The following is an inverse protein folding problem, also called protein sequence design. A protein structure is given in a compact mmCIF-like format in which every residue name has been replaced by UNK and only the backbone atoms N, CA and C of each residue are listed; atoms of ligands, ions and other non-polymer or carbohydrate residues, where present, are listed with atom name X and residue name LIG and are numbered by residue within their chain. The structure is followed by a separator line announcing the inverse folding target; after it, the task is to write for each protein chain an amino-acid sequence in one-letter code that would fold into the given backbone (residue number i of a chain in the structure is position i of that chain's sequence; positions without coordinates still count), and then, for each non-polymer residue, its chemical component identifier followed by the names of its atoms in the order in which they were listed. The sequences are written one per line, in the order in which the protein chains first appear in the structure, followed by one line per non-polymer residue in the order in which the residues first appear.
data_IF_652491503821
#
_entry.id   IF_652491503821
#
_cell.length_a   1.000
_cell.length_b   1.000
_cell.length_c   1.000
_cell.angle_alpha   90.00
_cell.angle_beta   90.00
_cell.angle_gamma   90.00
#
_symmetry.space_group_name_H-M   'P 1'
#
loop_
_entity.id
_entity.type
_entity.pdbx_description
1 polymer ?
#
# COMPACT_ATOMS: atom_id res chain seq x y z
N UNK A 1 -2.42 -5.49 17.90
CA UNK A 1 -2.43 -6.75 17.03
C UNK A 1 -3.07 -7.60 17.03
N UNK A 2 -3.53 -8.66 18.20
CA UNK A 2 -4.56 -9.96 17.64
C UNK A 2 -5.56 -9.41 17.25
N UNK A 3 -5.93 -8.42 16.69
CA UNK A 3 -7.00 -8.00 15.81
C UNK A 3 -7.11 -8.03 14.95
N UNK A 4 -5.37 -7.98 14.75
CA UNK A 4 -5.74 -6.97 13.03
C UNK A 4 -5.68 -8.06 11.86
N UNK A 5 -5.79 -7.52 10.97
CA UNK A 5 -6.02 -8.48 9.38
C UNK A 5 -5.15 -9.38 9.24
N UNK A 6 -3.43 -9.11 9.16
CA UNK A 6 -2.43 -9.21 9.05
C UNK A 6 -1.94 -10.56 10.01
N UNK A 7 -2.47 -10.33 11.03
CA UNK A 7 -2.40 -11.71 12.44
C UNK A 7 -3.27 -12.70 12.63
N UNK A 8 -4.87 -11.86 11.96
CA UNK A 8 -5.64 -13.28 11.91
C UNK A 8 -5.54 -14.02 10.93
N UNK A 9 -4.74 -13.37 9.84
CA UNK A 9 -4.82 -13.94 8.79
C UNK A 9 -3.29 -15.41 8.58
N UNK A 10 -2.03 -14.48 9.39
CA UNK A 10 -1.41 -15.79 9.77
C UNK A 10 -1.56 -16.88 10.49
N UNK A 11 -2.66 -16.54 11.38
CA UNK A 11 -3.17 -18.11 11.84
C UNK A 11 -3.72 -19.13 11.36
N UNK A 12 -4.22 -18.76 10.41
CA UNK A 12 -4.54 -19.26 9.20
C UNK A 12 -3.90 -20.14 8.10
N UNK A 13 -3.14 -18.88 8.03
CA UNK A 13 -2.60 -19.43 6.73
C UNK A 13 -0.92 -18.40 5.89
N UNK A 14 0.36 -18.68 6.49
CA UNK A 14 1.10 -17.77 7.12
C UNK A 14 1.80 -17.81 5.39
N UNK A 15 1.70 -18.48 4.57
CA UNK A 15 2.10 -18.08 2.73
C UNK A 15 1.44 -17.28 2.65
N UNK A 16 -0.11 -16.80 2.67
CA UNK A 16 -1.02 -16.38 2.58
C UNK A 16 -0.62 -14.61 3.20
N UNK A 17 -0.46 -14.37 4.41
CA UNK A 17 -0.04 -13.28 4.91
C UNK A 17 1.62 -12.53 4.71
N UNK A 18 2.34 -13.66 4.07
CA UNK A 18 3.38 -13.04 3.79
C UNK A 18 3.18 -12.42 2.14
N UNK A 19 2.58 -12.89 1.50
CA UNK A 19 2.33 -12.64 -0.30
C UNK A 19 1.52 -11.49 -0.33
N UNK A 20 0.43 -11.61 1.22
CA UNK A 20 -0.76 -9.80 1.20
C UNK A 20 0.33 -8.99 1.62
N UNK A 21 1.39 -9.25 2.93
CA UNK A 21 2.29 -8.41 3.09
C UNK A 21 3.04 -7.92 1.85
N UNK A 22 3.73 -8.75 1.68
CA UNK A 22 4.36 -8.33 -0.16
C UNK A 22 3.45 -7.27 -0.85
N UNK A 23 2.52 -7.58 -1.36
CA UNK A 23 1.69 -7.16 -2.18
C UNK A 23 1.39 -5.65 -2.04
N UNK A 24 0.91 -5.33 -0.54
CA UNK A 24 0.79 -3.68 0.03
C UNK A 24 2.09 -3.15 0.43
N UNK A 25 3.38 -3.81 0.12
CA UNK A 25 4.66 -2.93 0.19
C UNK A 25 5.58 -3.22 -1.15
N UNK A 26 4.80 -3.48 -2.16
CA UNK A 26 5.66 -3.48 -3.29
C UNK A 26 5.85 -2.49 -3.60
N UNK A 27 4.82 -1.96 -4.38
CA UNK A 27 5.03 -0.04 -4.69
C UNK A 27 6.25 0.28 -4.48
N UNK A 28 6.23 0.16 -2.82
CA UNK A 28 7.07 1.23 -1.92
C UNK A 28 8.80 0.51 -1.89
N UNK A 29 8.58 -0.83 -2.08
CA UNK A 29 9.90 -1.39 -2.17
C UNK A 29 10.43 -0.83 -3.97
N UNK A 30 9.95 -1.20 -4.98
CA UNK A 30 10.27 -0.35 -6.00
C UNK A 30 10.78 1.31 -6.33
N UNK A 31 9.81 2.02 -5.23
CA UNK A 31 10.04 3.18 -5.06
C UNK A 31 11.78 3.77 -4.45
N UNK A 32 11.65 2.66 -3.29
CA UNK A 32 13.58 2.97 -2.86
C UNK A 32 14.29 2.18 -3.81
N UNK A 33 14.05 1.27 -4.26
CA UNK A 33 14.69 0.33 -5.07
C UNK A 33 15.54 1.59 -5.69
N UNK A 34 14.28 2.02 -6.42
CA UNK A 34 14.99 3.27 -7.59
C UNK A 34 15.30 4.31 -7.16
N UNK A 35 15.37 4.99 -5.80
CA UNK A 35 16.51 6.04 -5.28
C UNK A 35 17.29 5.72 -4.75
N UNK A 36 17.42 4.31 -4.31
CA UNK A 36 19.08 3.84 -4.35
C UNK A 36 19.79 3.44 -4.99
N UNK A 37 19.24 3.05 -6.54
CA UNK A 37 20.15 3.07 -7.87
C UNK A 37 20.60 3.77 -8.13
N UNK A 38 19.62 5.34 -8.12
CA UNK A 38 20.05 6.54 -8.57
C UNK A 38 21.19 7.39 -7.98
N UNK A 39 21.35 7.23 -6.77
CA UNK A 39 21.92 7.38 -5.82
C UNK A 39 22.91 7.01 -4.93
N UNK A 40 23.51 5.48 -5.35
CA UNK A 40 24.48 4.83 -5.32
C UNK A 40 24.60 4.17 -6.38
N UNK A 41 24.13 4.03 -7.56
CA UNK A 41 24.62 3.88 -9.02
C UNK A 41 24.60 2.73 -9.23
N UNK A 42 23.88 1.88 -8.47
CA UNK A 42 24.28 0.71 -8.40
C UNK A 42 23.93 -0.39 -9.70
N UNK A 43 22.95 0.04 -10.74
CA UNK A 43 23.09 -0.56 -11.95
C UNK A 43 23.40 0.78 -13.23
N UNK A 44 24.15 0.53 -13.86
CA UNK A 44 24.30 1.67 -15.40
C UNK A 44 22.68 1.84 -15.86
N UNK A 45 21.60 1.97 -15.05
CA UNK A 45 20.77 1.90 -15.57
C UNK A 45 19.78 3.49 -15.00
N UNK A 46 19.00 4.25 -15.22
CA UNK A 46 18.35 5.25 -14.53
C UNK A 46 16.92 5.29 -15.51
N UNK A 47 15.73 5.54 -14.72
CA UNK A 47 14.50 6.07 -15.67
C UNK A 47 14.52 7.08 -16.23
N UNK A 48 14.37 7.36 -17.32
CA UNK A 48 14.27 8.19 -17.77
C UNK A 48 13.61 9.92 -17.79
N UNK A 49 14.20 10.98 -18.06
CA UNK A 49 14.12 12.06 -17.20
C UNK A 49 12.92 12.33 -17.12
N UNK A 50 12.05 11.88 -18.44
CA UNK A 50 10.42 12.75 -18.89
C UNK A 50 9.40 11.47 -17.92
N UNK A 51 9.92 10.47 -16.89
CA UNK A 51 8.80 9.25 -16.95
C UNK A 51 8.44 10.42 -15.33
N UNK A 52 7.53 9.48 -14.59
CA UNK A 52 6.48 10.14 -13.71
C UNK A 52 7.92 9.44 -12.41
N UNK A 53 7.88 8.56 -12.78
CA UNK A 53 9.46 7.88 -11.66
C UNK A 53 10.47 8.64 -11.47
N UNK A 54 11.52 9.08 -12.24
CA UNK A 54 12.17 10.14 -12.70
C UNK A 54 11.64 11.42 -11.46
N UNK A 55 10.81 11.66 -11.78
CA UNK A 55 10.37 13.07 -11.22
C UNK A 55 9.88 12.96 -10.13
N UNK A 56 9.28 11.53 -9.49
CA UNK A 56 9.25 11.25 -8.07
C UNK A 56 10.94 10.83 -6.95
N UNK A 57 11.64 10.31 -7.93
CA UNK A 57 12.66 10.62 -6.90
C UNK A 57 13.60 11.70 -6.99
N UNK A 58 13.41 12.79 -7.78
CA UNK A 58 14.15 13.74 -7.78
C UNK A 58 13.31 14.87 -6.79
N UNK A 59 12.01 14.79 -6.02
CA UNK A 59 10.97 15.20 -5.67
C UNK A 59 11.28 15.79 -3.83
N UNK A 60 11.30 16.85 -3.15
CA UNK A 60 11.38 17.03 -1.70
C UNK A 60 10.03 16.02 -1.22
N UNK A 61 9.15 15.73 -1.69
CA UNK A 61 7.70 15.47 -1.14
C UNK A 61 8.12 13.56 -1.75
N UNK A 62 9.88 12.86 -1.65
CA UNK A 62 9.66 11.70 -2.00
C UNK A 62 9.33 10.75 -1.23
N UNK A 63 10.34 10.86 0.48
CA UNK A 63 10.15 10.18 1.49
C UNK A 63 8.55 10.28 1.80
N UNK A 64 7.82 11.33 1.78
CA UNK A 64 6.09 11.55 2.15
C UNK A 64 5.21 10.65 1.59
N UNK A 65 5.83 10.45 0.23
CA UNK A 65 4.82 9.61 -0.60
C UNK A 65 5.53 8.60 -0.28
N UNK A 66 6.38 7.94 -0.14
CA UNK A 66 7.19 6.73 0.41
C UNK A 66 5.97 6.36 1.24
N UNK A 67 6.03 7.18 2.44
CA UNK A 67 5.37 7.40 3.87
C UNK A 67 4.04 6.86 3.00
N UNK A 68 3.53 7.62 3.08
CA UNK A 68 1.73 7.39 2.67
C UNK A 68 1.62 6.54 2.00
N UNK A 69 2.34 6.20 1.40
CA UNK A 69 2.03 4.81 0.25
C UNK A 69 2.13 3.24 1.30
N UNK A 70 2.61 3.46 2.17
CA UNK A 70 3.38 2.37 3.08
C UNK A 70 2.00 2.52 4.27
N UNK A 71 0.72 3.35 4.43
CA UNK A 71 -0.16 3.30 5.54
C UNK A 71 -0.98 2.43 5.20
N UNK A 72 -1.58 2.16 4.01
CA UNK A 72 -2.27 0.46 3.75
C UNK A 72 -1.91 -0.57 4.09
N UNK A 73 -0.40 -0.80 4.06
CA UNK A 73 0.38 -2.09 4.92
C UNK A 73 -0.13 -1.76 5.96
N UNK A 74 0.61 -0.80 7.27
CA UNK A 74 0.38 -0.58 8.40
C UNK A 74 -1.23 -0.78 9.03
N UNK A 75 -1.96 -0.11 7.74
CA UNK A 75 -3.48 -0.39 8.16
C UNK A 75 -3.76 -1.84 8.65
N UNK A 76 -3.14 -2.89 7.50
CA UNK A 76 -3.43 -3.88 7.78
C UNK A 76 -2.77 -4.95 8.75
N UNK A 77 -1.59 -4.47 9.63
CA UNK A 77 -0.90 -5.10 10.35
C UNK A 77 -1.29 -4.58 11.54
N UNK A 78 -1.85 -3.15 11.88
CA UNK A 78 -1.80 -2.51 13.34
C UNK A 78 -3.20 -1.83 13.71
N UNK A 79 -4.07 -1.97 12.04
CA UNK A 79 -5.66 -1.59 12.78
C UNK A 79 -6.12 -2.79 13.15
N UNK A 80 -7.45 -2.72 13.87
CA UNK A 80 -8.63 -3.53 14.34
C UNK A 80 -9.60 -4.00 13.22
N UNK A 81 -9.63 -5.24 12.71
CA UNK A 81 -10.17 -5.46 11.59
C UNK A 81 -11.73 -5.16 11.38
N UNK A 82 -12.29 -4.21 12.36
CA UNK A 82 -13.69 -3.64 12.47
C UNK A 82 -13.53 -1.99 11.61
N UNK A 83 -12.11 -1.80 12.02
CA UNK A 83 -11.97 -0.23 11.00
C UNK A 83 -11.30 -0.16 9.93
N UNK A 84 -10.68 -1.88 9.53
CA UNK A 84 -9.38 -1.59 8.38
C UNK A 84 -10.52 -0.99 7.39
N UNK A 85 -11.41 -1.61 6.95
CA UNK A 85 -11.87 -1.12 5.68
C UNK A 85 -12.45 0.26 5.56
N UNK A 86 -13.20 0.88 6.16
CA UNK A 86 -13.35 2.00 6.39
C UNK A 86 -12.17 2.94 6.51
N UNK A 87 -10.90 2.73 6.96
CA UNK A 87 -10.01 3.15 7.01
C UNK A 87 -9.10 3.46 5.92
N UNK A 88 -9.15 2.01 4.75
CA UNK A 88 -8.85 1.73 3.27
C UNK A 88 -9.38 2.84 2.38
N UNK A 89 -10.80 2.78 2.78
CA UNK A 89 -11.73 3.54 2.09
C UNK A 89 -11.68 5.33 1.84
N UNK A 90 -11.38 5.57 3.35
CA UNK A 90 -10.64 7.04 3.65
C UNK A 90 -9.10 7.26 3.39
N UNK A 91 -8.16 6.53 2.88
CA UNK A 91 -7.46 6.21 2.67
C UNK A 91 -7.21 6.69 0.69
N UNK A 92 -8.03 5.97 0.16
CA UNK A 92 -8.54 5.64 -1.17
C UNK A 92 -8.39 7.08 -1.31
N UNK A 93 -9.62 8.12 -0.63
CA UNK A 93 -10.48 8.89 -1.17
C UNK A 93 -9.46 9.81 -1.08
N UNK A 94 -8.45 10.05 -0.11
CA UNK A 94 -7.21 11.12 0.21
C UNK A 94 -6.34 11.01 -0.86
N UNK A 95 -6.15 9.47 -1.28
CA UNK A 95 -4.80 9.10 -2.08
C UNK A 95 -5.30 9.57 -3.73
N UNK A 96 -7.06 9.04 -3.74
CA UNK A 96 -7.62 10.03 -4.71
C UNK A 96 -7.61 11.25 -5.56
N UNK A 97 -8.19 12.34 -4.39
CA UNK A 97 -7.63 13.66 -4.53
C UNK A 97 -6.16 14.17 -4.90
N UNK A 98 -5.31 13.10 -3.71
CA UNK A 98 -4.22 13.74 -4.20
C UNK A 98 -3.46 13.27 -5.72
N UNK A 99 -4.08 12.69 -5.93
CA UNK A 99 -3.62 11.87 -7.13
C UNK A 99 -4.15 13.18 -8.75
N UNK A 100 -5.99 13.42 -8.12
CA UNK A 100 -6.52 14.36 -9.56
C UNK A 100 -5.84 15.49 -9.01
N UNK A 101 -4.99 16.19 -7.98
CA UNK A 101 -4.75 17.82 -8.13
C UNK A 101 -3.02 17.54 -8.59
N UNK A 102 -2.43 16.31 -8.42
CA UNK A 102 -1.17 15.94 -9.10
C UNK A 102 -1.42 15.92 -10.32
N UNK A 103 -2.75 15.07 -10.99
CA UNK A 103 -2.57 14.99 -12.51
C UNK A 103 -2.95 16.39 -13.24
N UNK A 104 -3.69 16.98 -12.69
CA UNK A 104 -3.49 18.29 -12.90
C UNK A 104 -2.31 19.45 -13.10
N UNK A 105 -1.65 19.51 -12.11
CA UNK A 105 -0.52 20.80 -11.66
C UNK A 105 0.81 20.25 -11.83
N UNK A 106 0.94 18.78 -11.26
CA UNK A 106 2.63 18.14 -11.28
C UNK A 106 2.22 16.56 -11.19
N UNK A 107 2.62 15.58 -12.80
CA UNK A 107 2.20 14.25 -12.76
C UNK A 107 3.59 13.43 -12.44
N UNK A 108 3.93 13.18 -11.02
CA UNK A 108 5.07 12.81 -10.29
C UNK A 108 4.21 12.22 -9.16
N UNK A 109 3.13 11.44 -9.12
CA UNK A 109 2.08 10.70 -7.94
C UNK A 109 2.35 9.56 -8.99
N UNK A 110 2.92 8.62 -8.12
CA UNK A 110 2.84 7.10 -9.05
C UNK A 110 1.43 6.33 -8.54
N UNK A 111 0.70 5.84 -9.42
CA UNK A 111 -1.06 5.59 -9.26
C UNK A 111 -0.86 3.56 -8.93
N UNK A 112 0.59 3.39 -9.30
CA UNK A 112 0.63 2.11 -8.69
C UNK A 112 -0.64 0.98 -7.41
N UNK A 113 0.77 2.11 -5.91
CA UNK A 113 0.03 1.94 -4.89
C UNK A 113 -1.89 1.91 -4.41
N UNK A 114 -2.61 3.14 -5.30
CA UNK A 114 -3.80 3.28 -5.43
C UNK A 114 -4.48 2.37 -6.33
N UNK A 115 -4.07 1.90 -7.46
CA UNK A 115 -4.97 0.78 -7.94
C UNK A 115 -4.50 -0.58 -7.60
N UNK A 116 -3.96 -0.91 -6.71
CA UNK A 116 -3.61 -2.30 -6.43
C UNK A 116 -4.79 -2.26 -5.02
N UNK A 117 -4.46 -1.39 -4.23
CA UNK A 117 -5.24 -1.37 -2.81
C UNK A 117 -7.32 -0.99 -3.59
N UNK A 118 -7.43 -0.28 -4.02
CA UNK A 118 -8.51 -0.25 -5.02
C UNK A 118 -9.36 -1.50 -5.62
N UNK A 119 -8.57 -1.95 -6.20
CA UNK A 119 -8.47 -3.08 -6.98
C UNK A 119 -8.76 -4.41 -5.72
N UNK A 120 -8.00 -4.69 -4.82
CA UNK A 120 -8.03 -5.63 -4.34
C UNK A 120 -8.71 -5.51 -2.82
N UNK A 121 -9.46 -4.03 -2.70
CA UNK A 121 -10.78 -3.82 -1.73
C UNK A 121 -11.73 -4.78 -1.10
N UNK A 122 -12.50 -4.99 -2.62
CA UNK A 122 -13.73 -5.76 -2.49
C UNK A 122 -13.12 -7.23 -1.89
N UNK A 123 -11.63 -7.87 -2.40
CA UNK A 123 -11.64 -9.05 -2.02
C UNK A 123 -11.16 -8.80 -0.62
N UNK A 124 -10.80 -8.41 0.05
CA UNK A 124 -9.93 -7.93 0.85
C UNK A 124 -11.39 -7.98 2.12
N UNK A 125 -12.53 -7.11 1.75
CA UNK A 125 -13.37 -6.80 2.64
C UNK A 125 -13.94 -8.28 2.83
N UNK A 126 -14.26 -9.21 1.51
CA UNK A 126 -15.05 -10.52 1.76
C UNK A 126 -13.93 -11.10 3.24
N UNK A 127 -12.68 -11.37 2.88
CA UNK A 127 -12.07 -12.08 3.31
C UNK A 127 -11.76 -11.91 4.71
N UNK A 128 -11.61 -10.25 5.31
CA UNK A 128 -12.28 -9.80 6.62
C UNK A 128 -12.95 -10.48 7.21
N UNK A 129 -14.32 -9.66 6.70
CA UNK A 129 -15.73 -10.80 7.59
C UNK A 129 -15.88 -12.06 7.53
N UNK A 130 -14.73 -12.81 6.88
CA UNK A 130 -14.79 -14.43 7.22
C UNK A 130 -13.58 -14.61 8.03
N UNK A 131 -12.39 -13.76 8.33
CA UNK A 131 -11.68 -13.87 9.51
C UNK A 131 -12.19 -13.07 10.87
N UNK A 132 -13.05 -12.60 10.75
CA UNK A 132 -13.92 -11.84 11.97
C UNK A 132 -14.29 -12.56 12.79
N UNK A 133 -15.39 -13.67 11.69
CA UNK A 133 -16.33 -14.56 11.79
C UNK A 133 -15.53 -15.74 12.54
N UNK A 134 -14.54 -15.92 11.62
CA UNK A 134 -13.51 -17.08 12.75
C UNK A 134 -13.18 -16.85 14.04
N UNK A 135 -12.41 -15.92 14.10
CA UNK A 135 -11.54 -15.45 15.61
C UNK A 135 -12.12 -14.28 16.18
N UNK A 136 -13.29 -13.64 16.25
CA UNK A 136 -13.42 -12.52 17.21
C UNK A 136 -15.03 -13.05 17.58
N UNK A 137 -16.19 -13.56 16.37
CA UNK A 137 -17.33 -13.80 17.08
C UNK A 137 -17.85 -15.34 16.43
N UNK A 138 -17.05 -16.00 16.80
CA UNK A 138 -17.31 -17.66 16.42
C UNK A 138 -18.89 -17.91 16.72
N UNK A 139 -19.79 -18.46 15.62
CA UNK A 139 -20.95 -18.87 15.67
C UNK A 139 -21.15 -19.94 16.58
N UNK A 140 -21.80 -20.45 17.40
CA UNK A 140 -22.07 -21.61 18.00
C UNK A 140 -22.31 -22.63 17.54
#
# INVERSE_FOLDING_TARGET
MKYSFLWALYRQNRQKTFLTALLYSFPTWIDIFFYINQTAHWLAWSPAANTTFYRLIHSDYFWLIVSFNLLPLLFLFCLRQTQLILALKIWIGIAGSLFLIHAFYWPSYPITTLLIISFNLPFLNLRNKELMHTYINPMP
#
